data_IF_451686343165
#
_entry.id   IF_451686343165
#
_cell.length_a   1.000
_cell.length_b   1.000
_cell.length_c   1.000
_cell.angle_alpha   90.00
_cell.angle_beta   90.00
_cell.angle_gamma   90.00
#
_symmetry.space_group_name_H-M   'P 1'
#
loop_
_entity.id
_entity.type
_entity.pdbx_description
1 polymer ?
#
# COMPACT_ATOMS: atom_id res chain seq x y z
N UNK A 1 -23.86 3.92 -17.56
CA UNK A 1 -23.10 4.76 -17.01
C UNK A 1 -21.76 4.51 -17.86
N UNK A 2 -20.87 5.62 -17.59
CA UNK A 2 -19.65 5.46 -18.48
C UNK A 2 -18.63 4.90 -17.32
N UNK A 3 -17.63 3.51 -17.65
CA UNK A 3 -16.92 3.26 -17.05
C UNK A 3 -15.81 4.26 -15.79
N UNK A 4 -15.22 5.27 -16.54
CA UNK A 4 -14.67 6.27 -15.88
C UNK A 4 -15.43 7.46 -14.64
N UNK A 5 -16.76 6.86 -14.80
CA UNK A 5 -17.86 7.53 -13.53
C UNK A 5 -17.98 6.33 -12.66
N UNK A 6 -18.18 5.25 -12.70
CA UNK A 6 -18.18 3.89 -11.66
C UNK A 6 -16.52 4.38 -11.23
N UNK A 7 -15.53 4.44 -11.56
CA UNK A 7 -14.07 4.37 -11.09
C UNK A 7 -13.52 5.43 -10.11
N UNK A 8 -14.49 6.63 -10.33
CA UNK A 8 -14.70 8.33 -9.43
C UNK A 8 -15.53 8.18 -8.20
N UNK A 9 -16.51 7.18 -8.74
CA UNK A 9 -17.62 7.12 -7.45
C UNK A 9 -17.00 6.45 -6.52
N UNK A 10 -16.33 5.20 -6.85
CA UNK A 10 -15.75 3.96 -5.88
C UNK A 10 -15.01 4.73 -5.34
N UNK A 11 -13.74 5.31 -5.27
CA UNK A 11 -13.05 6.24 -5.02
C UNK A 11 -13.07 7.69 -3.86
N UNK A 12 -14.48 7.97 -4.53
CA UNK A 12 -15.16 8.92 -3.56
C UNK A 12 -15.69 8.08 -2.53
N UNK A 13 -16.45 7.16 -2.25
CA UNK A 13 -17.01 6.17 -1.76
C UNK A 13 -15.66 5.22 -0.28
N UNK A 14 -14.83 5.30 -1.06
CA UNK A 14 -13.40 4.93 -0.31
C UNK A 14 -13.07 5.98 0.42
N UNK A 15 -12.92 7.21 0.19
CA UNK A 15 -12.13 7.86 0.88
C UNK A 15 -13.58 8.54 1.85
N UNK A 16 -14.87 9.22 1.41
CA UNK A 16 -15.86 9.01 2.39
C UNK A 16 -15.69 8.00 3.46
N UNK A 17 -15.60 6.49 3.16
CA UNK A 17 -15.69 5.60 4.05
C UNK A 17 -14.72 5.25 4.67
N UNK A 18 -13.28 5.62 4.42
CA UNK A 18 -11.89 5.44 4.95
C UNK A 18 -11.67 7.02 6.18
N UNK A 19 -11.94 8.11 5.87
CA UNK A 19 -12.41 9.31 6.60
C UNK A 19 -12.83 9.44 7.88
N UNK A 20 -14.34 8.59 7.23
CA UNK A 20 -15.34 8.43 8.31
C UNK A 20 -15.10 7.52 9.38
N UNK A 21 -14.53 6.52 9.10
CA UNK A 21 -13.55 5.02 9.80
C UNK A 21 -12.85 5.48 10.58
N UNK A 22 -11.63 6.43 10.01
CA UNK A 22 -10.71 7.18 11.24
C UNK A 22 -11.05 8.20 11.40
N UNK A 23 -12.46 8.78 11.59
CA UNK A 23 -12.69 9.90 12.79
C UNK A 23 -13.40 9.23 13.75
N UNK A 24 -14.23 8.55 13.45
CA UNK A 24 -14.61 7.74 14.34
C UNK A 24 -14.01 7.12 15.87
N UNK A 25 -12.87 6.29 15.23
CA UNK A 25 -12.01 5.80 16.21
C UNK A 25 -10.47 6.65 16.35
N UNK A 26 -10.72 7.15 17.62
CA UNK A 26 -9.50 8.03 18.08
C UNK A 26 -7.80 7.45 17.72
N UNK A 27 -8.02 6.11 17.95
CA UNK A 27 -7.06 5.24 17.57
C UNK A 27 -6.32 5.23 16.37
N UNK A 28 -7.46 5.00 15.22
CA UNK A 28 -6.59 5.17 13.96
C UNK A 28 -6.36 6.46 13.62
N UNK A 29 -6.58 8.02 14.67
CA UNK A 29 -6.21 8.99 14.53
C UNK A 29 -4.59 9.23 14.98
N UNK A 30 -4.17 8.37 15.81
CA UNK A 30 -2.90 8.63 15.58
C UNK A 30 -2.05 7.85 14.60
N UNK A 31 -2.50 7.29 14.05
CA UNK A 31 -1.60 6.37 12.46
C UNK A 31 -1.20 7.81 11.69
N UNK A 32 0.17 7.76 11.07
CA UNK A 32 0.39 8.91 9.99
C UNK A 32 -0.70 8.75 8.80
N UNK A 33 -1.43 10.08 8.40
CA UNK A 33 -2.31 9.97 7.02
C UNK A 33 -2.13 9.18 5.85
N UNK A 34 -0.95 9.37 5.64
CA UNK A 34 -0.49 8.55 4.18
C UNK A 34 -0.68 7.34 4.33
N UNK A 35 -0.08 6.65 5.54
CA UNK A 35 0.45 5.34 5.67
C UNK A 35 -1.25 4.78 6.04
N UNK A 36 -2.01 5.85 6.95
CA UNK A 36 -3.45 5.15 6.79
C UNK A 36 -4.40 4.91 5.48
N UNK A 37 -4.09 5.78 5.14
CA UNK A 37 -5.05 5.38 3.71
C UNK A 37 -4.44 4.64 2.36
N UNK A 38 -2.97 4.54 2.98
CA UNK A 38 -2.65 3.78 1.87
C UNK A 38 -3.13 2.01 2.34
N UNK A 39 -3.05 2.22 3.61
CA UNK A 39 -3.19 0.45 4.31
C UNK A 39 -4.78 -0.06 4.11
N UNK A 40 -5.42 1.49 4.14
CA UNK A 40 -6.99 1.49 3.78
C UNK A 40 -7.16 0.87 1.90
N UNK A 41 -5.93 1.20 1.39
CA UNK A 41 -6.13 1.47 -0.32
C UNK A 41 -5.90 -0.29 -0.51
N UNK A 42 -4.28 -0.83 0.08
CA UNK A 42 -4.36 -2.21 0.76
C UNK A 42 -5.46 -3.01 0.85
N UNK A 43 -6.32 -2.62 1.61
CA UNK A 43 -7.65 -3.83 2.03
C UNK A 43 -8.41 -3.72 0.67
N UNK A 44 -9.14 -2.43 0.20
CA UNK A 44 -9.67 -2.30 -0.93
C UNK A 44 -8.79 -3.35 -2.13
N UNK A 45 -8.02 -2.97 -2.15
CA UNK A 45 -7.66 -3.68 -3.45
C UNK A 45 -7.47 -5.31 -3.36
N UNK A 46 -7.10 -5.68 -1.79
CA UNK A 46 -7.42 -7.28 -1.95
C UNK A 46 -8.51 -7.62 -2.00
N UNK A 47 -10.04 -7.15 -1.86
CA UNK A 47 -11.31 -7.59 -2.09
C UNK A 47 -11.09 -7.76 -3.83
N UNK A 48 -10.25 -6.53 -4.40
CA UNK A 48 -10.32 -6.00 -6.18
C UNK A 48 -9.90 -7.56 -6.32
N UNK A 49 -8.59 -8.12 -5.79
CA UNK A 49 -7.74 -9.27 -6.15
C UNK A 49 -8.20 -10.27 -6.30
N UNK A 50 -9.30 -10.44 -4.88
CA UNK A 50 -9.71 -11.65 -4.17
C UNK A 50 -11.32 -12.01 -5.71
N UNK A 51 -11.46 -10.87 -5.97
CA UNK A 51 -12.61 -10.90 -7.14
C UNK A 51 -12.50 -11.25 -8.24
N UNK A 52 -11.04 -10.75 -8.68
CA UNK A 52 -9.93 -11.06 -10.18
C UNK A 52 -9.94 -12.55 -9.72
N UNK A 53 -9.43 -13.36 -9.02
CA UNK A 53 -9.32 -14.74 -8.81
C UNK A 53 -10.34 -15.20 -8.64
N UNK A 54 -11.43 -14.97 -8.23
CA UNK A 54 -12.36 -15.59 -8.16
C UNK A 54 -13.32 -15.47 -9.89
N UNK A 55 -13.14 -14.66 -10.46
CA UNK A 55 -13.97 -14.31 -11.92
C UNK A 55 -12.71 -14.48 -13.08
N UNK A 56 -11.80 -15.10 -12.91
CA UNK A 56 -10.69 -15.00 -13.97
C UNK A 56 -11.02 -15.51 -14.81
N UNK A 57 -12.09 -16.08 -15.20
CA UNK A 57 -12.59 -16.57 -16.68
C UNK A 57 -13.04 -15.37 -17.61
N UNK A 58 -13.91 -14.43 -16.61
CA UNK A 58 -15.01 -13.46 -17.20
C UNK A 58 -14.48 -12.04 -17.77
N UNK A 59 -12.88 -11.99 -16.66
CA UNK A 59 -11.96 -10.93 -16.89
C UNK A 59 -11.25 -11.21 -18.23
N UNK A 60 -11.06 -12.65 -18.32
CA UNK A 60 -10.20 -12.56 -19.36
C UNK A 60 -11.00 -12.88 -20.73
N UNK A 61 -12.08 -13.45 -20.38
CA UNK A 61 -13.39 -13.06 -21.92
C UNK A 61 -13.37 -11.36 -22.14
N UNK A 62 -13.62 -10.56 -21.21
CA UNK A 62 -13.88 -9.51 -21.48
C UNK A 62 -12.47 -8.60 -21.97
N UNK A 63 -11.37 -8.93 -21.46
CA UNK A 63 -10.10 -8.94 -21.82
C UNK A 63 -10.05 -8.38 -23.63
N UNK A 64 -10.25 -10.04 -24.25
CA UNK A 64 -10.05 -10.38 -25.58
C UNK A 64 -11.10 -9.98 -25.98
N UNK A 65 -12.33 -9.58 -25.68
CA UNK A 65 -13.57 -8.57 -26.26
C UNK A 65 -12.98 -7.09 -26.41
N UNK A 66 -12.57 -6.60 -25.74
CA UNK A 66 -11.69 -5.59 -25.18
C UNK A 66 -11.06 -5.17 -26.90
N UNK A 67 -9.80 -5.96 -26.80
CA UNK A 67 -9.07 -5.81 -28.08
C UNK A 67 -9.39 -6.33 -28.86
N UNK A 68 -10.80 -7.22 -29.38
CA UNK A 68 -11.00 -7.56 -30.65
C UNK A 68 -12.29 -6.57 -31.40
N UNK A 69 -12.65 -5.34 -30.48
CA UNK A 69 -13.31 -4.62 -30.52
C UNK A 69 -12.65 -3.17 -30.77
N UNK A 70 -11.41 -3.12 -30.23
CA UNK A 70 -10.37 -1.74 -29.89
C UNK A 70 -10.96 -0.88 -29.10
N UNK A 71 -11.83 -1.69 -27.74
CA UNK A 71 -12.76 -0.65 -26.83
C UNK A 71 -11.66 -0.81 -25.75
N UNK A 72 -12.45 0.44 -24.92
CA UNK A 72 -11.52 0.31 -23.31
C UNK A 72 -13.32 0.24 -22.53
N UNK A 73 -12.66 0.04 -21.15
CA UNK A 73 -14.18 0.31 -20.11
C UNK A 73 -14.04 1.29 -20.03
N UNK A 74 -13.65 2.08 -19.94
CA UNK A 74 -13.36 3.46 -19.31
C UNK A 74 -14.50 4.56 -19.99
N UNK A 75 -14.63 4.26 -21.65
CA UNK A 75 -15.37 5.11 -22.44
C UNK A 75 -17.23 4.10 -22.74
N UNK A 76 -16.90 3.06 -22.55
CA UNK A 76 -18.06 2.16 -22.99
C UNK A 76 -19.70 2.81 -21.87
N UNK A 77 -20.16 3.27 -22.23
CA UNK A 77 -21.62 3.19 -21.82
C UNK A 77 -22.76 2.55 -21.15
N UNK A 78 -22.26 1.30 -20.76
CA UNK A 78 -22.97 -0.26 -20.44
C UNK A 78 -23.20 -0.36 -19.24
N UNK A 79 -22.52 0.56 -18.01
CA UNK A 79 -22.15 0.03 -16.61
C UNK A 79 -23.80 0.81 -16.21
N UNK A 80 -24.46 0.09 -15.15
CA UNK A 80 -25.36 0.19 -14.52
C UNK A 80 -24.49 0.82 -12.72
N UNK A 81 -25.12 1.40 -11.88
CA UNK A 81 -24.40 1.99 -10.95
C UNK A 81 -23.56 0.59 -10.08
N UNK A 82 -24.08 -0.61 -9.83
CA UNK A 82 -24.28 -1.02 -8.99
C UNK A 82 -22.31 -1.96 -9.17
N UNK A 83 -21.82 -1.11 -11.03
CA UNK A 83 -20.37 -1.66 -10.75
C UNK A 83 -19.51 -1.02 -9.72
N UNK A 84 -19.90 -0.02 -8.83
CA UNK A 84 -19.12 0.99 -7.98
C UNK A 84 -19.03 -0.34 -6.92
N UNK A 85 -19.57 -1.52 -7.07
CA UNK A 85 -19.16 -2.81 -6.03
C UNK A 85 -17.63 -3.05 -6.31
N UNK A 86 -16.93 -3.13 -5.23
CA UNK A 86 -15.65 -3.50 -5.48
C UNK A 86 -15.40 -4.94 -6.22
N UNK A 87 -16.55 -5.76 -6.11
CA UNK A 87 -16.50 -6.80 -7.14
C UNK A 87 -16.72 -6.85 -8.55
N UNK A 88 -17.29 -5.96 -8.85
CA UNK A 88 -18.29 -5.53 -10.49
C UNK A 88 -16.73 -4.77 -11.26
N UNK A 89 -16.54 -4.00 -9.91
CA UNK A 89 -15.84 -2.76 -10.76
C UNK A 89 -14.34 -3.54 -11.03
N UNK A 90 -13.66 -4.52 -10.15
CA UNK A 90 -12.43 -5.57 -9.97
C UNK A 90 -12.60 -6.26 -11.20
N UNK A 91 -13.83 -7.14 -12.10
CA UNK A 91 -13.29 -7.37 -13.26
C UNK A 91 -13.37 -6.48 -14.35
N UNK A 92 -14.11 -5.26 -14.25
CA UNK A 92 -13.73 -4.09 -15.71
C UNK A 92 -12.39 -3.52 -15.31
N UNK A 93 -12.32 -3.43 -14.09
CA UNK A 93 -10.61 -3.00 -13.97
C UNK A 93 -9.63 -3.98 -14.91
N UNK A 94 -9.24 -4.83 -13.99
CA UNK A 94 -8.46 -5.79 -14.30
C UNK A 94 -8.64 -6.23 -16.48
N UNK A 95 -10.05 -6.07 -16.27
CA UNK A 95 -10.19 -6.97 -17.83
C UNK A 95 -9.53 -5.50 -18.70
N UNK A 96 -9.55 -4.60 -18.66
CA UNK A 96 -9.18 -3.51 -19.00
C UNK A 96 -7.47 -3.41 -18.69
N UNK A 97 -7.06 -3.87 -17.61
CA UNK A 97 -5.20 -3.61 -17.42
C UNK A 97 -5.21 -5.31 -18.45
N UNK A 98 -6.12 -6.27 -18.63
CA UNK A 98 -6.06 -7.18 -19.14
C UNK A 98 -5.18 -7.00 -20.57
N UNK A 99 -6.10 -6.38 -20.84
CA UNK A 99 -6.49 -5.85 -22.48
C UNK A 99 -5.36 -4.71 -23.04
N UNK A 100 -4.94 -3.74 -22.05
CA UNK A 100 -3.82 -2.67 -22.66
C UNK A 100 -2.80 -2.59 -22.05
N UNK A 101 -2.62 -2.85 -20.59
CA UNK A 101 -1.14 -2.66 -19.89
C UNK A 101 -0.60 -3.79 -19.34
N UNK A 102 -0.99 -5.02 -18.99
CA UNK A 102 -0.48 -6.22 -18.72
C UNK A 102 -1.45 -7.44 -19.15
N UNK A 103 -1.27 -7.91 -20.38
CA UNK A 103 -1.55 -8.90 -20.92
C UNK A 103 -1.72 -10.42 -20.12
N UNK A 104 -0.67 -10.90 -18.97
CA UNK A 104 -0.53 -11.63 -18.18
C UNK A 104 -1.85 -12.14 -17.18
N UNK A 105 -2.74 -10.72 -17.29
CA UNK A 105 -3.91 -10.51 -16.06
C UNK A 105 -5.07 -11.60 -17.45
N UNK A 106 -5.12 -11.46 -18.39
CA UNK A 106 -5.79 -12.35 -19.82
C UNK A 106 -4.99 -13.89 -19.94
N UNK A 107 -4.10 -13.77 -19.90
CA UNK A 107 -3.67 -15.27 -19.91
C UNK A 107 -3.40 -16.42 -19.02
N UNK A 108 -4.03 -17.77 -19.77
CA UNK A 108 -3.85 -18.82 -18.92
C UNK A 108 -2.81 -19.99 -19.18
N UNK A 109 -1.45 -19.41 -19.68
CA UNK A 109 -0.47 -19.82 -19.85
C UNK A 109 0.80 -19.16 -18.69
N UNK A 110 0.39 -18.52 -17.93
CA UNK A 110 1.70 -18.33 -16.97
C UNK A 110 0.60 -17.58 -16.09
N UNK A 111 0.99 -17.94 -14.86
CA UNK A 111 0.24 -18.07 -13.78
C UNK A 111 0.46 -17.03 -12.61
N UNK A 112 1.60 -16.55 -13.31
CA UNK A 112 2.66 -15.40 -12.03
C UNK A 112 1.61 -14.07 -11.63
N UNK A 113 1.00 -13.48 -12.42
CA UNK A 113 -0.26 -12.44 -12.24
C UNK A 113 -1.04 -12.67 -11.00
N UNK A 114 -1.61 -14.42 -11.25
CA UNK A 114 -2.75 -14.94 -10.35
C UNK A 114 -1.68 -15.16 -8.93
N UNK A 115 -0.17 -15.73 -8.88
CA UNK A 115 0.09 -15.58 -7.57
C UNK A 115 0.71 -14.09 -6.90
N UNK A 116 1.26 -13.34 -7.79
CA UNK A 116 1.34 -11.97 -7.54
C UNK A 116 -0.06 -11.83 -6.71
N UNK A 117 -0.86 -11.30 -7.43
CA UNK A 117 -2.54 -10.79 -6.65
C UNK A 117 -2.80 -11.89 -5.60
N UNK A 118 -2.56 -13.30 -5.64
CA UNK A 118 -2.82 -13.95 -4.55
C UNK A 118 -2.41 -13.97 -3.18
N UNK A 119 -0.79 -14.01 -3.15
CA UNK A 119 0.83 -13.29 -2.19
C UNK A 119 -0.35 -11.98 -2.11
N UNK A 120 -0.65 -11.07 -2.95
CA UNK A 120 -0.98 -9.95 -1.78
C UNK A 120 -2.51 -9.56 -0.92
N UNK A 121 -3.35 -10.28 -1.44
CA UNK A 121 -4.49 -10.86 -0.91
C UNK A 121 -4.18 -11.51 0.40
N UNK A 122 -3.40 -12.71 0.41
CA UNK A 122 -3.05 -13.09 1.73
C UNK A 122 -2.56 -12.96 2.55
N UNK A 123 -1.20 -12.12 2.27
CA UNK A 123 -0.01 -11.18 2.73
C UNK A 123 -0.10 -9.60 3.04
N UNK A 124 -0.06 -9.17 2.30
CA UNK A 124 -0.77 -7.73 2.07
C UNK A 124 -2.08 -7.20 2.75
N UNK A 125 -2.94 -7.58 2.00
CA UNK A 125 -4.47 -7.10 2.57
C UNK A 125 -5.03 -7.45 4.05
N UNK A 126 -4.65 -9.04 3.70
CA UNK A 126 -5.25 -9.63 5.38
C UNK A 126 -4.56 -8.78 6.30
N UNK A 127 -2.82 -8.95 5.77
CA UNK A 127 -1.87 -7.85 7.58
C UNK A 127 -2.33 -6.73 7.35
N UNK A 128 -2.84 -6.17 6.41
CA UNK A 128 -2.75 -4.60 6.57
C UNK A 128 -4.31 -4.26 7.28
N UNK A 129 -5.41 -5.35 7.52
CA UNK A 129 -6.60 -5.65 7.91
C UNK A 129 -6.51 -5.73 9.40
N UNK A 130 -5.45 -6.98 9.47
CA UNK A 130 -4.59 -7.01 10.96
C UNK A 130 -4.38 -6.38 11.75
N UNK A 131 -4.21 -5.02 10.76
CA UNK A 131 -2.95 -4.12 11.65
C UNK A 131 -3.88 -3.16 11.88
N UNK A 132 -4.65 -2.52 11.08
CA UNK A 132 -5.83 -1.67 11.70
C UNK A 132 -6.89 -2.64 13.05
N UNK A 133 -7.28 -3.90 12.60
CA UNK A 133 -7.91 -4.65 14.11
C UNK A 133 -6.63 -3.76 15.43
N UNK A 134 -5.52 -4.70 15.42
CA UNK A 134 -5.12 -4.29 16.24
C UNK A 134 -4.32 -2.95 17.12
N UNK A 135 -4.40 -2.10 16.19
CA UNK A 135 -4.45 -0.71 16.57
C UNK A 135 -5.98 -0.36 17.05
N UNK A 136 -6.78 -0.75 16.49
CA UNK A 136 -8.37 -0.53 17.49
C UNK A 136 -8.18 -1.04 19.15
N UNK A 137 -7.45 -2.18 19.06
CA UNK A 137 -7.60 -3.06 20.00
C UNK A 137 -6.64 -2.19 20.88
N UNK A 138 -5.90 -1.31 20.82
CA UNK A 138 -4.71 -0.67 21.22
C UNK A 138 -3.54 -1.36 21.43
N UNK A 139 -3.23 -2.56 20.63
CA UNK A 139 -2.28 -3.42 20.99
C UNK A 139 -1.22 -2.83 19.82
N UNK A 140 -0.59 -2.09 20.25
CA UNK A 140 0.66 -1.46 19.47
C UNK A 140 1.08 -2.33 18.82
N UNK A 141 2.24 -3.24 20.31
CA UNK A 141 3.44 -4.61 19.18
C UNK A 141 2.61 -5.11 17.91
N UNK A 142 1.50 -5.71 18.27
CA UNK A 142 0.86 -6.71 16.87
C UNK A 142 0.72 -5.91 15.66
N UNK A 143 0.36 -4.19 15.94
CA UNK A 143 0.24 -3.32 15.10
C UNK A 143 1.19 -3.40 14.37
N UNK A 144 2.30 -3.21 14.72
CA UNK A 144 3.44 -2.63 14.18
C UNK A 144 4.02 -3.86 13.63
N UNK A 145 3.98 -5.29 13.88
CA UNK A 145 4.49 -6.47 13.41
C UNK A 145 3.86 -6.22 11.90
N UNK A 146 2.20 -6.69 12.43
CA UNK A 146 1.21 -6.77 11.14
C UNK A 146 1.69 -5.73 9.98
N UNK A 147 1.88 -4.54 10.50
CA UNK A 147 1.91 -3.44 9.29
C UNK A 147 3.22 -3.31 8.76
N UNK A 148 4.33 -4.06 9.38
CA UNK A 148 5.83 -4.83 9.11
C UNK A 148 5.56 -5.88 7.87
N UNK A 149 4.61 -6.64 8.25
CA UNK A 149 4.73 -8.00 7.64
C UNK A 149 3.71 -7.19 5.95
N UNK A 150 2.71 -6.70 5.98
CA UNK A 150 2.41 -6.10 4.98
C UNK A 150 2.78 -5.32 4.22
N UNK A 151 3.51 -4.20 4.49
CA UNK A 151 4.09 -3.32 4.09
C UNK A 151 5.88 -3.86 3.13
N UNK A 152 6.40 -4.62 3.95
CA UNK A 152 7.25 -5.57 3.57
C UNK A 152 6.87 -6.36 2.46
N UNK A 153 5.96 -7.27 2.63
CA UNK A 153 5.35 -8.52 1.62
C UNK A 153 4.78 -7.89 0.33
N UNK A 154 4.28 -6.35 0.62
CA UNK A 154 3.62 -5.40 -0.64
C UNK A 154 4.99 -4.51 -1.16
N UNK A 155 5.95 -4.38 -0.76
CA UNK A 155 7.16 -3.77 -1.75
C UNK A 155 7.71 -4.85 -2.30
N UNK A 156 8.27 -5.69 -1.78
CA UNK A 156 8.81 -7.29 -2.88
C UNK A 156 8.12 -8.11 -3.58
N UNK A 157 6.28 -7.73 -3.36
CA UNK A 157 5.50 -8.01 -4.35
C UNK A 157 5.56 -7.78 -5.77
N UNK A 158 5.29 -6.27 -5.64
CA UNK A 158 5.72 -5.07 -6.47
C UNK A 158 6.79 -5.11 -7.26
N UNK A 159 7.92 -5.25 -6.44
CA UNK A 159 9.37 -5.24 -7.11
C UNK A 159 9.45 -6.69 -8.03
N UNK A 160 9.37 -7.76 -7.35
CA UNK A 160 9.01 -9.04 -7.74
C UNK A 160 8.56 -8.64 -9.14
N UNK A 161 6.97 -8.49 -9.25
CA UNK A 161 6.57 -8.04 -10.41
C UNK A 161 6.71 -7.07 -11.70
N UNK A 162 7.53 -5.96 -11.22
CA UNK A 162 8.28 -5.33 -12.30
C UNK A 162 9.45 -5.80 -12.62
N UNK A 163 9.86 -6.33 -11.84
CA UNK A 163 11.56 -7.40 -12.74
C UNK A 163 10.99 -8.22 -13.50
N UNK A 164 9.56 -8.97 -13.42
CA UNK A 164 9.20 -10.18 -14.20
C UNK A 164 8.95 -9.61 -15.23
N UNK A 165 7.87 -8.25 -15.68
CA UNK A 165 7.15 -7.86 -16.50
C UNK A 165 8.52 -7.35 -17.49
N UNK A 166 9.71 -6.49 -16.73
CA UNK A 166 10.22 -6.68 -17.57
C UNK A 166 11.64 -6.90 -18.40
N UNK A 167 11.40 -8.31 -18.14
CA UNK A 167 11.74 -9.64 -18.81
C UNK A 167 10.76 -10.34 -19.64
N UNK A 168 9.51 -9.90 -19.36
CA UNK A 168 8.05 -10.82 -20.39
C UNK A 168 8.44 -9.70 -21.41
N UNK A 169 8.96 -8.17 -21.22
CA UNK A 169 8.89 -7.26 -22.55
C UNK A 169 9.63 -7.51 -23.39
N UNK A 170 10.87 -8.39 -22.91
CA UNK A 170 11.93 -9.03 -23.76
C UNK A 170 12.03 -10.17 -24.65
N UNK A 171 10.78 -10.80 -23.90
CA UNK A 171 11.17 -12.28 -24.52
C UNK A 171 9.93 -12.59 -26.00
N UNK A 172 9.85 -13.06 -26.86
CA UNK A 172 9.06 -13.11 -27.99
C UNK A 172 8.07 -13.92 -28.06
N UNK A 173 7.85 -14.86 -26.82
CA UNK A 173 7.01 -15.83 -27.17
C UNK A 173 5.80 -15.89 -25.87
N UNK A 174 6.19 -14.53 -25.25
CA UNK A 174 5.58 -14.21 -23.80
C UNK A 174 4.32 -12.77 -24.53
N UNK A 175 2.89 -12.95 -23.79
CA UNK A 175 2.28 -12.08 -24.00
C UNK A 175 2.49 -10.57 -24.14
N UNK A 176 2.88 -10.40 -23.20
CA UNK A 176 3.42 -8.46 -23.24
C UNK A 176 4.93 -8.25 -23.88
N UNK A 177 5.34 -9.30 -24.55
CA UNK A 177 6.14 -8.63 -25.72
C UNK A 177 6.10 -7.09 -26.35
N UNK A 178 6.90 -6.42 -26.28
CA UNK A 178 7.22 -5.20 -27.11
C UNK A 178 7.02 -5.32 -28.46
N UNK A 179 6.20 -5.18 -28.98
CA UNK A 179 5.94 -4.66 -30.40
C UNK A 179 4.78 -4.53 -31.18
N UNK A 180 4.71 -4.03 -32.58
CA UNK A 180 4.18 -2.85 -33.01
C UNK A 180 2.77 -2.76 -32.86
N UNK A 181 2.14 -4.33 -32.21
CA UNK A 181 0.51 -4.53 -31.93
C UNK A 181 0.69 -4.34 -30.32
N UNK A 182 1.57 -4.28 -29.66
CA UNK A 182 1.52 -4.29 -28.34
C UNK A 182 2.86 -3.58 -27.82
N UNK A 183 3.35 -2.23 -28.08
CA UNK A 183 4.25 -1.37 -27.99
C UNK A 183 4.09 -1.04 -26.04
N UNK A 184 5.94 -0.80 -25.89
CA UNK A 184 5.73 -0.22 -24.39
C UNK A 184 6.08 1.08 -24.48
N UNK A 185 6.37 2.01 -25.35
CA UNK A 185 6.97 2.97 -25.29
C UNK A 185 8.41 3.07 -25.06
N UNK A 186 9.17 2.08 -24.86
CA UNK A 186 10.22 2.03 -24.51
C UNK A 186 10.76 2.13 -22.85
N UNK A 187 11.63 2.74 -22.33
CA UNK A 187 12.46 2.89 -20.88
C UNK A 187 10.99 3.16 -20.20
N UNK A 188 10.08 4.02 -20.24
CA UNK A 188 9.14 4.65 -19.48
C UNK A 188 7.59 3.84 -19.34
N UNK A 189 7.41 2.92 -19.89
CA UNK A 189 5.77 2.50 -20.55
C UNK A 189 5.15 3.45 -20.96
N UNK A 190 5.06 4.27 -21.52
CA UNK A 190 4.14 5.62 -22.23
C UNK A 190 3.22 4.66 -22.76
N UNK A 191 3.38 3.50 -23.39
CA UNK A 191 2.15 3.26 -24.13
C UNK A 191 1.07 2.03 -23.40
N UNK A 192 1.30 2.06 -22.36
CA UNK A 192 1.26 1.10 -21.10
C UNK A 192 0.97 1.60 -19.88
N UNK A 193 0.14 3.16 -19.45
CA UNK A 193 0.59 4.08 -18.46
C UNK A 193 -0.39 3.17 -17.09
N UNK A 194 -1.30 2.65 -17.15
CA UNK A 194 -1.57 1.70 -16.27
C UNK A 194 -0.36 1.16 -14.98
N UNK A 195 0.95 0.30 -16.04
CA UNK A 195 1.95 0.45 -15.15
C UNK A 195 2.60 0.89 -14.32
N UNK A 196 2.47 2.07 -14.52
CA UNK A 196 2.44 3.30 -12.76
C UNK A 196 2.09 3.46 -11.95
N UNK A 197 1.08 2.33 -11.83
CA UNK A 197 -0.11 2.07 -10.42
C UNK A 197 1.16 1.19 -9.45
N UNK A 198 1.71 0.26 -10.57
CA UNK A 198 2.55 -0.38 -9.87
C UNK A 198 4.16 -0.08 -9.14
N UNK A 199 4.15 0.96 -9.95
CA UNK A 199 5.30 1.76 -9.40
C UNK A 199 5.01 2.92 -7.69
N UNK A 200 3.54 3.48 -7.62
CA UNK A 200 3.17 3.81 -6.51
C UNK A 200 2.91 2.51 -5.50
N UNK A 201 3.11 1.26 -5.94
CA UNK A 201 2.60 0.03 -5.13
C UNK A 201 4.04 -0.23 -4.41
N UNK A 202 5.35 0.38 -5.16
CA UNK A 202 6.35 -0.20 -4.38
C UNK A 202 6.85 1.29 -3.66
N UNK A 203 6.73 2.52 -3.78
CA UNK A 203 7.22 3.69 -3.35
C UNK A 203 5.86 4.23 -2.13
N UNK A 204 4.97 3.28 -1.50
CA UNK A 204 4.31 3.88 -0.42
C UNK A 204 4.38 2.72 0.38
N UNK A 205 4.30 1.58 0.65
CA UNK A 205 5.27 0.62 1.76
C UNK A 205 6.35 0.94 1.63
N UNK A 206 7.21 1.51 0.48
CA UNK A 206 8.81 1.80 1.35
C UNK A 206 8.88 3.26 2.22
N UNK A 207 7.88 4.11 1.70
CA UNK A 207 7.79 5.30 2.49
C UNK A 207 7.49 5.21 3.65
N UNK A 208 5.85 4.21 4.08
CA UNK A 208 5.55 3.56 5.26
C UNK A 208 6.99 2.91 6.26
N UNK A 209 7.23 2.01 5.92
CA UNK A 209 8.25 1.29 6.86
C UNK A 209 9.44 2.23 6.97
N UNK A 210 9.91 3.26 6.07
CA UNK A 210 11.15 3.95 6.51
C UNK A 210 10.61 5.61 7.62
N UNK A 211 9.44 5.50 7.46
CA UNK A 211 8.60 6.20 8.33
C UNK A 211 8.34 6.20 9.77
N UNK A 212 8.00 4.85 10.04
CA UNK A 212 7.82 4.21 11.20
C UNK A 212 9.48 3.66 12.20
N UNK A 213 10.34 3.50 10.85
CA UNK A 213 11.74 3.38 11.24
C UNK A 213 12.37 4.70 12.17
N UNK A 214 12.39 5.39 11.24
CA UNK A 214 12.80 6.77 11.35
C UNK A 214 12.37 7.37 12.68
N UNK A 215 10.83 7.34 12.96
CA UNK A 215 9.85 7.80 13.97
C UNK A 215 10.93 7.39 15.12
N UNK A 216 10.52 5.98 15.03
CA UNK A 216 11.38 5.15 16.45
C UNK A 216 12.87 5.90 16.60
N UNK A 217 13.32 6.12 16.10
CA UNK A 217 14.96 6.39 16.19
C UNK A 217 15.10 8.12 16.84
N UNK A 218 13.84 8.56 16.37
CA UNK A 218 13.67 10.53 16.91
C UNK A 218 13.10 10.15 18.05
N UNK A 219 12.21 8.94 18.54
CA UNK A 219 11.04 9.00 19.29
C UNK A 219 12.26 8.64 20.85
N UNK A 220 13.36 7.45 20.48
CA UNK A 220 14.49 6.83 21.23
C UNK A 220 15.40 7.87 21.73
N UNK A 221 15.82 8.99 20.47
CA UNK A 221 16.74 10.07 20.63
C UNK A 221 16.52 10.94 22.17
N UNK A 222 14.98 11.19 22.14
CA UNK A 222 14.43 12.44 23.00
C UNK A 222 14.16 11.62 24.35
N UNK A 223 13.99 10.70 24.62
CA UNK A 223 13.96 9.53 25.62
C UNK A 223 15.48 9.76 26.28
N UNK A 224 16.34 9.61 25.43
CA UNK A 224 17.74 9.62 26.42
C UNK A 224 18.19 11.31 26.32
N UNK A 225 17.52 12.04 25.57
CA UNK A 225 17.79 13.37 26.56
C UNK A 225 17.51 14.29 27.44
N UNK A 226 15.66 13.33 27.18
CA UNK A 226 14.98 13.58 28.81
C UNK A 226 15.76 12.97 29.47
N UNK A 227 16.06 11.90 29.89
CA UNK A 227 16.88 11.07 30.81
C UNK A 227 17.82 11.50 31.46
N UNK A 228 18.91 12.72 30.53
CA UNK A 228 20.05 13.13 30.17
C UNK A 228 19.82 14.30 31.58
N UNK A 229 18.44 14.84 30.87
CA UNK A 229 18.53 16.49 31.51
C UNK A 229 17.86 16.14 33.16
N UNK A 230 17.13 15.06 33.60
CA UNK A 230 16.76 14.48 34.57
C UNK A 230 17.92 14.27 35.36
N UNK A 231 18.89 13.28 34.98
CA UNK A 231 20.25 13.31 35.44
C UNK A 231 20.71 14.19 36.20
N UNK A 232 21.15 15.34 35.13
CA UNK A 232 21.74 16.67 35.72
C UNK A 232 21.29 17.40 36.27
N UNK A 233 19.93 17.60 36.28
CA UNK A 233 18.96 18.07 37.74
C UNK A 233 18.94 17.21 38.72
N UNK A 234 18.88 16.02 39.36
CA UNK A 234 19.20 15.95 40.09
C UNK A 234 20.85 16.09 40.98
N UNK A 235 21.84 15.34 39.99
CA UNK A 235 22.82 15.83 40.51
C UNK A 235 23.25 17.38 40.98
N UNK A 236 22.65 18.07 39.99
CA UNK A 236 22.85 19.35 40.51
C UNK A 236 22.26 19.85 41.96
N UNK A 237 21.26 19.18 41.99
CA UNK A 237 20.05 19.30 43.69
C UNK A 237 21.41 18.61 44.57
N UNK A 238 21.87 17.47 44.71
CA UNK A 238 22.50 16.91 45.22
C UNK A 238 24.27 18.00 45.24
N UNK A 239 24.67 18.61 44.51
CA UNK A 239 25.81 19.21 44.42
C UNK A 239 25.43 20.63 45.48
N UNK A 240 23.73 21.14 45.19
CA UNK A 240 23.70 22.25 46.23
C UNK A 240 23.35 22.00 47.65
N UNK A 241 22.91 20.65 47.64
CA UNK A 241 22.69 20.36 49.61
C UNK A 241 24.01 20.00 49.96
N UNK A 242 25.17 19.40 49.49
CA UNK A 242 26.41 19.23 49.49
C UNK A 242 27.37 20.30 50.23
N UNK A 243 26.87 21.73 49.56
CA UNK A 243 27.52 22.52 49.49
C UNK A 243 26.64 23.52 51.27
N UNK A 244 25.26 23.27 51.00
CA UNK A 244 24.76 24.08 52.31
C UNK A 244 24.89 22.67 53.30
N UNK A 245 25.74 21.64 53.62
CA UNK A 245 26.14 20.75 54.81
C UNK A 245 27.37 21.06 55.41
N UNK A 246 28.23 21.87 54.80
CA UNK A 246 29.95 22.29 55.49
C UNK A 246 29.46 23.54 55.63
N UNK A 247 29.25 23.81 57.26
CA UNK A 247 29.38 24.95 57.98
C UNK A 247 30.34 25.62 57.54
N UNK A 248 31.15 26.88 57.01
CA UNK A 248 32.32 27.35 57.03
C UNK A 248 33.02 27.94 58.37
N UNK A 249 32.38 27.71 59.65
CA UNK A 249 32.60 27.40 60.77
C UNK A 249 34.03 26.53 60.83
N UNK A 250 34.68 25.64 59.90
CA UNK A 250 35.23 24.62 60.82
C UNK A 250 36.74 24.48 59.59
N UNK A 251 36.69 25.95 58.85
CA UNK A 251 38.34 26.07 58.45
C UNK A 251 39.03 27.35 58.74
N UNK A 252 39.11 27.49 59.78
CA UNK A 252 40.05 28.12 60.59
C UNK A 252 40.28 27.78 62.02
N UNK A 253 41.39 26.48 62.12
CA UNK A 253 42.33 26.12 62.82
C UNK A 253 43.16 25.34 62.33
#
# INVERSE_FOLDING_TARGET
MKGYIIGILEIIFYFIGSITFRWKYNQLKTINRATYYWVMMTILTGFWEISYLSNYKNVTLMSKDLINTDEHVWTKDTYDISYVLPWKLSQIFYSEYGAWADREYMSHTDDWSRIIEGSHCTQCALFALLAIIFKLNLNHKNYLIALSVSMGTQFMNSFLYMFQYFIQEKTPSNVNYDNSTFPSGGALLEKRPFMWVNIFWLIMPFYTILYYMTKKIIDYRHDCLKSREVKNYILDEYRTISKSKIPNDLLLL
#
